data_IF_520640526780
#
_entry.id   IF_520640526780
#
_cell.length_a   1.000
_cell.length_b   1.000
_cell.length_c   1.000
_cell.angle_alpha   90.00
_cell.angle_beta   90.00
_cell.angle_gamma   90.00
#
_symmetry.space_group_name_H-M   'P 1'
#
loop_
_entity.id
_entity.type
_entity.pdbx_description
1 polymer ?
#
# COMPACT_ATOMS: atom_id res chain seq x y z
N UNK A 1 13.27 1.95 -20.15
CA UNK A 1 12.51 1.05 -19.42
C UNK A 1 11.53 0.87 -18.39
N UNK A 2 12.68 0.66 -16.92
CA UNK A 2 12.54 0.89 -15.61
C UNK A 2 10.79 1.86 -15.22
N UNK A 3 11.45 2.91 -16.16
CA UNK A 3 10.25 4.01 -15.76
C UNK A 3 8.56 3.99 -16.14
N UNK A 4 8.65 3.08 -17.16
CA UNK A 4 7.48 2.52 -17.92
C UNK A 4 6.86 1.24 -16.88
N UNK A 5 7.44 0.60 -16.17
CA UNK A 5 7.13 -0.31 -15.56
C UNK A 5 6.42 0.60 -14.18
N UNK A 6 7.35 1.64 -13.76
CA UNK A 6 6.71 2.30 -12.32
C UNK A 6 5.04 3.25 -12.96
N UNK A 7 4.70 3.59 -14.45
CA UNK A 7 3.55 4.11 -14.95
C UNK A 7 2.90 3.16 -14.86
N UNK A 8 3.04 2.19 -15.44
CA UNK A 8 1.85 1.17 -15.31
C UNK A 8 1.66 1.09 -14.49
N UNK A 9 2.17 0.54 -12.98
CA UNK A 9 2.16 0.62 -12.20
C UNK A 9 1.05 1.40 -11.23
N UNK A 10 1.68 2.89 -11.43
CA UNK A 10 0.75 3.78 -11.09
C UNK A 10 -0.64 3.98 -11.77
N UNK A 11 -1.04 3.34 -13.19
CA UNK A 11 -2.14 4.06 -13.48
C UNK A 11 -2.68 2.54 -13.13
N UNK A 12 -2.56 1.60 -12.62
CA UNK A 12 -3.23 0.05 -12.35
C UNK A 12 -3.71 0.75 -11.21
N UNK A 13 -3.10 1.08 -10.34
CA UNK A 13 -3.43 1.83 -9.01
C UNK A 13 -4.35 2.83 -8.98
N UNK A 14 -4.43 3.66 -9.75
CA UNK A 14 -5.37 4.60 -10.03
C UNK A 14 -6.54 4.02 -10.64
N UNK A 15 -6.45 3.06 -10.94
CA UNK A 15 -7.45 2.74 -11.93
C UNK A 15 -8.14 1.83 -10.42
N UNK A 16 -7.80 1.11 -9.41
CA UNK A 16 -8.43 0.76 -8.40
C UNK A 16 -8.78 1.48 -7.14
N UNK A 17 -7.67 2.58 -7.08
CA UNK A 17 -8.54 3.67 -6.14
C UNK A 17 -10.04 4.19 -6.86
N UNK A 18 -10.10 4.40 -7.86
CA UNK A 18 -11.20 5.22 -8.81
C UNK A 18 -12.57 3.77 -8.18
N UNK A 19 -12.14 2.56 -8.35
CA UNK A 19 -12.87 1.46 -8.71
C UNK A 19 -13.41 1.44 -6.87
N UNK A 20 -12.87 1.91 -5.88
CA UNK A 20 -12.66 1.52 -4.28
C UNK A 20 -13.76 3.59 -3.65
N UNK A 21 -13.23 4.31 -4.37
CA UNK A 21 -13.72 5.51 -4.36
C UNK A 21 -15.47 4.93 -4.80
N UNK A 22 -15.84 5.14 -5.81
CA UNK A 22 -16.78 4.61 -6.41
C UNK A 22 -17.89 3.46 -5.49
N UNK A 23 -16.88 2.33 -4.83
CA UNK A 23 -18.10 1.62 -3.99
C UNK A 23 -17.71 2.61 -2.14
N UNK A 24 -16.80 3.02 -2.27
CA UNK A 24 -17.29 4.21 -0.52
C UNK A 24 -18.07 4.70 -0.93
N UNK A 25 -18.56 5.88 -1.98
CA UNK A 25 -19.79 6.29 -2.24
C UNK A 25 -21.11 5.09 -2.15
N UNK A 26 -20.84 3.71 -2.37
CA UNK A 26 -22.51 3.23 -2.59
C UNK A 26 -22.62 2.50 -1.02
N UNK A 27 -21.16 2.34 -0.33
CA UNK A 27 -21.36 1.58 0.78
C UNK A 27 -21.16 2.24 2.18
N UNK A 28 -19.95 3.24 2.06
CA UNK A 28 -19.66 3.96 3.27
C UNK A 28 -19.06 3.44 4.23
N UNK A 29 -17.89 2.29 4.48
CA UNK A 29 -17.71 1.39 4.79
C UNK A 29 -16.11 2.68 4.94
N UNK A 30 -15.67 2.43 6.37
CA UNK A 30 -14.22 3.74 6.27
C UNK A 30 -12.84 2.76 5.53
N UNK A 31 -13.26 0.95 5.83
CA UNK A 31 -12.06 0.40 4.80
C UNK A 31 -12.11 0.79 3.10
N UNK A 32 -13.17 0.72 2.72
CA UNK A 32 -12.92 1.59 1.02
C UNK A 32 -12.42 2.28 1.14
N UNK A 33 -12.43 3.71 2.02
CA UNK A 33 -11.83 5.27 2.32
C UNK A 33 -10.49 4.79 2.31
N UNK A 34 -10.03 4.22 3.32
CA UNK A 34 -8.82 3.98 3.72
C UNK A 34 -7.63 3.26 2.38
N UNK A 35 -8.84 2.01 2.11
CA UNK A 35 -7.71 1.74 1.06
C UNK A 35 -8.12 2.24 -0.22
N UNK A 36 -8.74 3.53 -0.41
CA UNK A 36 -8.74 4.57 -1.77
C UNK A 36 -7.78 5.31 -1.25
N UNK A 37 -7.48 5.92 -0.14
CA UNK A 37 -5.96 6.71 0.11
C UNK A 37 -5.16 5.86 -0.23
N UNK A 38 -5.00 4.61 0.73
CA UNK A 38 -3.52 3.94 -0.16
C UNK A 38 -3.45 3.80 -1.46
N UNK A 39 -4.18 3.71 -2.38
CA UNK A 39 -3.99 2.88 -3.59
C UNK A 39 -3.75 4.57 -4.33
N UNK A 40 -4.26 5.48 -3.73
CA UNK A 40 -3.53 7.14 -4.33
C UNK A 40 -2.79 7.46 -4.19
N UNK A 41 -2.15 7.38 -2.60
CA UNK A 41 -0.97 7.50 -2.77
C UNK A 41 0.45 6.34 -3.29
N UNK A 42 -0.10 4.82 -3.88
CA UNK A 42 0.29 4.25 -4.61
C UNK A 42 0.78 5.36 -5.70
N UNK A 43 -0.41 5.51 -6.21
CA UNK A 43 -0.22 6.33 -7.75
C UNK A 43 0.86 7.40 -7.12
N UNK A 44 1.06 8.24 -6.25
CA UNK A 44 1.98 9.53 -6.32
C UNK A 44 3.30 8.66 -6.10
N UNK A 45 3.52 7.58 -5.30
CA UNK A 45 4.85 6.89 -5.13
C UNK A 45 5.14 6.67 -6.16
N UNK A 46 4.56 6.00 -7.14
CA UNK A 46 4.70 5.26 -8.33
C UNK A 46 5.15 6.05 -9.54
N UNK A 47 4.36 6.60 -9.51
CA UNK A 47 4.33 8.02 -10.39
C UNK A 47 6.06 9.26 -10.11
N UNK A 48 5.88 9.69 -8.93
CA UNK A 48 6.97 9.87 -8.63
C UNK A 48 8.38 9.37 -8.76
N UNK A 49 8.18 8.18 -8.39
CA UNK A 49 9.35 7.18 -9.10
C UNK A 49 9.77 7.46 -10.49
N UNK A 50 8.85 7.25 -11.28
CA UNK A 50 8.98 6.87 -12.45
C UNK A 50 9.51 8.36 -13.09
N UNK A 51 9.13 9.77 -12.63
CA UNK A 51 9.49 10.91 -13.01
C UNK A 51 11.38 10.93 -12.22
N UNK A 52 11.73 10.78 -11.00
CA UNK A 52 13.21 10.57 -10.56
C UNK A 52 13.89 9.78 -11.25
N UNK A 53 13.37 8.45 -11.66
CA UNK A 53 14.07 8.04 -12.87
C UNK A 53 14.14 8.24 -13.92
N UNK A 54 13.53 9.16 -14.63
CA UNK A 54 13.38 9.76 -16.12
C UNK A 54 14.15 10.72 -15.74
N UNK A 55 13.82 11.77 -14.64
CA UNK A 55 15.30 13.01 -14.21
C UNK A 55 16.68 12.80 -13.87
N UNK A 56 16.75 11.32 -13.45
CA UNK A 56 18.07 10.68 -13.50
C UNK A 56 18.45 10.85 -11.91
N UNK A 57 17.35 11.20 -11.36
CA UNK A 57 17.79 11.44 -9.84
C UNK A 57 18.27 12.41 -9.69
N UNK A 58 17.73 13.48 -10.22
CA UNK A 58 18.25 15.09 -9.77
C UNK A 58 17.41 16.03 -8.89
N UNK A 59 15.91 15.15 -9.04
CA UNK A 59 15.40 16.05 -9.07
C UNK A 59 14.73 15.98 -7.13
N UNK A 60 14.88 16.42 -5.88
CA UNK A 60 14.82 16.41 -4.68
C UNK A 60 13.18 16.31 -4.20
N UNK A 61 12.31 16.91 -5.28
CA UNK A 61 10.71 17.67 -5.37
C UNK A 61 10.26 15.96 -5.19
N UNK A 62 10.69 15.25 -6.58
CA UNK A 62 9.88 13.70 -7.12
C UNK A 62 10.74 12.83 -5.70
N UNK A 63 11.46 12.94 -5.47
CA UNK A 63 12.15 11.57 -4.17
C UNK A 63 10.94 12.17 -2.68
N UNK A 64 11.38 13.26 -2.32
CA UNK A 64 10.40 13.66 -1.18
C UNK A 64 8.78 12.75 -0.93
N UNK A 65 8.21 13.41 -2.15
CA UNK A 65 6.86 12.69 -2.47
C UNK A 65 6.86 11.29 -2.62
N UNK A 66 8.01 10.53 -2.96
CA UNK A 66 7.98 9.08 -3.42
C UNK A 66 8.38 8.55 -1.94
N UNK A 67 8.65 9.46 -0.81
CA UNK A 67 8.94 9.25 0.25
C UNK A 67 7.71 9.07 1.30
N UNK A 68 6.97 10.30 0.75
CA UNK A 68 5.55 10.27 1.87
C UNK A 68 4.59 9.19 1.20
N UNK A 69 4.75 9.06 -0.34
CA UNK A 69 3.55 7.94 -0.68
C UNK A 69 3.86 6.49 -0.41
N UNK A 70 5.32 6.38 -0.73
CA UNK A 70 5.94 5.01 -0.46
C UNK A 70 5.69 4.44 1.18
N UNK A 71 6.07 5.08 2.53
CA UNK A 71 5.28 4.83 3.99
C UNK A 71 3.58 4.79 3.79
N UNK A 72 3.03 5.97 3.38
CA UNK A 72 1.86 6.25 3.79
C UNK A 72 0.63 5.26 2.96
N UNK A 73 1.44 4.78 1.64
CA UNK A 73 0.59 3.73 1.32
C UNK A 73 -0.16 2.72 2.11
N UNK A 74 1.02 2.40 2.54
CA UNK A 74 0.96 0.80 3.50
C UNK A 74 0.59 1.27 4.74
N UNK A 75 0.60 1.88 5.53
CA UNK A 75 -0.10 2.71 6.79
C UNK A 75 -1.40 2.82 6.20
N UNK A 76 -1.70 3.26 5.51
CA UNK A 76 -3.61 3.47 5.14
C UNK A 76 -3.87 2.62 4.90
N UNK A 77 -3.13 1.10 4.13
CA UNK A 77 -3.78 0.44 3.82
C UNK A 77 -3.87 -0.92 5.21
N UNK A 78 -2.89 -0.38 5.94
CA UNK A 78 -3.15 -0.83 7.83
C UNK A 78 -4.22 -0.36 8.24
N UNK A 79 -4.71 0.45 8.20
CA UNK A 79 -5.77 1.09 8.71
C UNK A 79 -7.11 0.82 8.26
N UNK A 80 -6.96 0.67 7.01
CA UNK A 80 -8.52 0.01 6.56
C UNK A 80 -8.47 -1.81 6.63
N UNK A 81 -7.15 -2.06 6.95
CA UNK A 81 -7.71 -3.80 7.58
C UNK A 81 -7.56 -3.82 8.82
N UNK A 82 -7.40 -3.09 9.91
CA UNK A 82 -7.68 -2.63 11.25
C UNK A 82 -8.94 -2.14 11.15
N UNK A 83 -9.92 -1.78 10.47
CA UNK A 83 -11.19 -1.58 10.44
C UNK A 83 -12.11 -2.86 9.82
N UNK A 84 -11.26 -3.27 8.86
CA UNK A 84 -11.82 -4.88 8.15
C UNK A 84 -12.22 -5.72 10.08
N UNK A 85 -11.24 -5.92 10.70
CA UNK A 85 -11.03 -7.01 11.66
C UNK A 85 -11.81 -6.33 13.06
N UNK A 86 -11.82 -4.97 13.14
CA UNK A 86 -12.48 -4.76 14.62
C UNK A 86 -13.27 -3.34 13.53
N UNK A 87 -14.37 -3.60 13.14
CA UNK A 87 -15.70 -2.40 12.66
C UNK A 87 -15.89 -1.83 14.08
N UNK A 88 -16.04 -0.65 14.13
CA UNK A 88 -16.53 0.14 14.65
C UNK A 88 -16.00 0.54 16.52
N UNK A 89 -14.49 0.01 15.92
CA UNK A 89 -13.83 0.13 17.39
C UNK A 89 -13.02 1.38 17.43
N UNK A 90 -13.12 1.96 18.83
CA UNK A 90 -11.46 2.96 19.11
C UNK A 90 -10.61 2.73 19.11
N UNK A 91 -10.08 1.23 18.78
CA UNK A 91 -8.69 0.63 18.35
C UNK A 91 -8.75 1.16 16.88
N UNK A 92 -9.64 1.06 15.92
CA UNK A 92 -9.93 1.30 14.33
C UNK A 92 -8.91 2.93 14.74
N UNK A 93 -9.90 4.25 15.02
CA UNK A 93 -10.36 5.18 15.35
C UNK A 93 -8.55 5.60 15.82
N UNK A 94 -8.28 5.18 17.13
CA UNK A 94 -6.87 5.25 17.41
C UNK A 94 -5.95 5.17 16.46
N UNK A 95 -6.35 3.94 15.78
CA UNK A 95 -4.79 4.05 14.81
C UNK A 95 -4.70 4.47 13.79
N UNK A 96 -6.24 4.59 12.77
CA UNK A 96 -6.02 5.70 12.27
C UNK A 96 -5.61 7.22 12.66
N UNK A 97 -5.80 7.73 13.56
CA UNK A 97 -5.35 9.21 14.08
C UNK A 97 -3.92 9.05 14.59
N UNK A 98 -3.21 7.86 14.85
CA UNK A 98 -1.92 7.40 15.16
C UNK A 98 -1.42 7.53 13.35
N UNK A 99 -1.61 7.33 13.08
CA UNK A 99 -1.33 6.93 11.46
C UNK A 99 -1.26 8.52 10.95
N UNK A 100 -2.41 9.36 10.69
CA UNK A 100 -2.92 10.52 10.25
C UNK A 100 -1.45 11.55 10.59
N UNK A 101 -1.06 11.32 11.99
CA UNK A 101 -0.32 12.21 12.69
C UNK A 101 0.95 11.76 12.45
N UNK A 102 1.49 10.65 12.20
CA UNK A 102 3.00 10.26 11.80
C UNK A 102 3.07 10.32 10.44
N UNK A 103 1.94 10.36 9.54
CA UNK A 103 2.09 10.38 8.29
C UNK A 103 2.21 11.95 7.80
N UNK A 104 1.56 12.60 8.58
CA UNK A 104 1.60 14.60 8.88
C UNK A 104 3.25 15.28 9.00
N UNK A 105 3.87 14.47 10.02
CA UNK A 105 5.12 14.04 10.71
C UNK A 105 5.84 13.75 9.24
N UNK A 106 6.16 12.60 8.71
CA UNK A 106 6.85 12.46 8.15
C UNK A 106 6.78 13.39 6.74
N UNK A 107 5.52 14.01 6.60
CA UNK A 107 5.60 14.44 5.24
C UNK A 107 6.15 16.04 5.52
N UNK A 108 6.06 16.54 6.85
CA UNK A 108 6.81 17.64 7.29
C UNK A 108 8.55 17.97 7.09
N UNK A 109 9.20 16.55 7.86
CA UNK A 109 10.21 16.15 7.73
C UNK A 109 10.75 15.48 6.37
N UNK A 110 10.14 15.56 6.12
CA UNK A 110 10.18 14.80 4.11
C UNK A 110 10.76 16.23 3.82
N UNK A 111 10.38 17.82 4.15
CA UNK A 111 10.53 18.95 3.20
C UNK A 111 11.88 19.51 3.91
N UNK A 112 11.08 19.58 5.74
CA UNK A 112 12.72 20.54 6.27
C UNK A 112 13.73 19.57 6.60
N UNK A 113 13.90 18.47 6.12
CA UNK A 113 15.65 17.38 5.95
C UNK A 113 15.11 16.88 4.75
N UNK A 114 15.47 17.28 3.83
CA UNK A 114 15.64 16.81 2.84
C UNK A 114 16.51 15.60 2.25
N UNK A 115 15.77 14.58 1.57
CA UNK A 115 16.99 13.62 1.60
C UNK A 115 17.89 14.10 0.39
N UNK A 116 19.07 13.12 0.91
CA UNK A 116 20.35 13.26 -0.14
C UNK A 116 20.26 12.15 -1.09
N UNK A 117 20.57 12.33 -2.70
CA UNK A 117 20.02 12.06 -3.61
C UNK A 117 21.34 11.22 -4.34
N UNK A 118 21.54 10.02 -4.15
CA UNK A 118 22.40 9.03 -4.70
C UNK A 118 22.03 8.69 -6.12
N UNK A 119 23.27 9.38 -7.03
CA UNK A 119 22.42 9.19 -8.73
C UNK A 119 21.86 7.79 -9.48
N UNK A 120 21.73 6.87 -8.21
CA UNK A 120 21.16 5.44 -9.11
C UNK A 120 19.78 5.47 -7.97
N UNK A 121 18.72 4.46 -8.79
CA UNK A 121 18.03 3.17 -7.61
C UNK A 121 18.42 2.63 -6.52
N UNK A 122 19.06 2.39 -7.07
CA UNK A 122 19.82 1.01 -6.12
C UNK A 122 20.61 1.73 -4.83
N UNK A 123 21.30 3.06 -5.17
CA UNK A 123 22.25 4.06 -3.42
C UNK A 123 20.86 4.47 -3.06
N UNK A 124 19.92 4.88 -3.76
CA UNK A 124 18.51 5.28 -3.15
C UNK A 124 17.67 4.38 -2.53
N UNK A 125 17.83 3.23 -2.58
CA UNK A 125 16.54 2.39 -2.05
C UNK A 125 17.17 1.14 -1.83
N UNK A 126 18.94 0.77 -1.21
CA UNK A 126 20.02 0.07 -0.74
C UNK A 126 19.52 0.98 0.63
N UNK A 127 18.92 1.55 1.12
CA UNK A 127 18.55 1.66 2.68
C UNK A 127 19.73 2.19 4.15
N UNK A 128 20.47 2.52 3.45
CA UNK A 128 21.60 2.98 4.70
C UNK A 128 21.62 3.94 4.60
N UNK A 129 21.40 5.27 3.64
CA UNK A 129 21.74 6.84 3.67
C UNK A 129 20.81 7.41 3.16
N UNK A 130 20.27 7.06 2.56
CA UNK A 130 19.02 7.55 1.36
C UNK A 130 17.84 8.19 1.89
N UNK A 131 17.28 7.64 3.18
CA UNK A 131 16.22 8.65 4.11
C UNK A 131 17.12 8.30 5.45
N UNK A 132 17.74 9.58 6.06
CA UNK A 132 18.30 10.50 7.22
C UNK A 132 17.72 10.63 7.98
N UNK A 133 17.85 10.93 9.17
CA UNK A 133 17.48 11.53 10.42
C UNK A 133 16.10 11.14 10.82
N UNK A 134 15.19 12.31 10.87
CA UNK A 134 13.89 12.47 11.63
C UNK A 134 12.81 11.70 10.58
N UNK A 135 13.10 12.19 9.38
CA UNK A 135 12.40 11.75 8.19
C UNK A 135 12.45 9.82 8.30
N UNK A 136 13.70 9.05 8.50
CA UNK A 136 13.83 7.84 8.67
C UNK A 136 13.04 7.44 9.98
N UNK A 137 12.78 7.80 11.21
CA UNK A 137 12.03 7.29 12.06
C UNK A 137 10.80 6.97 12.10
N UNK A 138 10.00 8.63 11.37
CA UNK A 138 8.81 8.05 10.70
C UNK A 138 7.94 7.63 9.76
N UNK A 139 9.18 7.46 8.55
CA UNK A 139 8.94 6.40 7.57
C UNK A 139 8.93 4.53 8.22
N UNK A 140 9.95 4.65 9.10
CA UNK A 140 9.96 3.37 9.70
C UNK A 140 8.87 3.30 10.91
N UNK A 141 8.42 3.87 11.11
CA UNK A 141 7.14 3.72 11.88
C UNK A 141 5.85 2.97 11.54
N UNK A 142 5.63 3.89 10.25
CA UNK A 142 4.77 3.35 9.34
C UNK A 142 4.57 2.32 8.93
N UNK A 143 6.15 1.74 7.90
CA UNK A 143 6.50 0.71 7.46
C UNK A 143 5.96 -0.21 8.33
N UNK A 144 7.30 -0.50 9.74
CA UNK A 144 7.03 -1.34 10.42
C UNK A 144 5.94 -1.92 11.45
N UNK A 145 5.18 -0.97 11.54
CA UNK A 145 3.97 -1.24 12.04
C UNK A 145 2.49 -1.63 10.62
N UNK A 146 2.66 -0.82 9.88
CA UNK A 146 1.49 -0.79 9.15
C UNK A 146 1.84 -2.62 8.22
N UNK A 147 3.05 -2.77 7.64
CA UNK A 147 3.14 -3.81 7.08
C UNK A 147 2.89 -5.22 7.51
N UNK A 148 3.22 -5.28 8.94
CA UNK A 148 2.98 -6.38 9.35
C UNK A 148 1.32 -6.63 9.86
N UNK A 149 0.38 -5.35 9.91
CA UNK A 149 -0.91 -5.26 10.35
C UNK A 149 -1.71 -5.88 9.28
N UNK A 150 -1.14 -5.71 8.08
CA UNK A 150 -1.93 -5.88 6.68
C UNK A 150 -1.26 -7.76 6.36
N UNK A 151 -0.05 -8.29 6.42
CA UNK A 151 -0.20 -9.35 6.37
C UNK A 151 -0.84 -10.17 7.40
N UNK A 152 -0.19 -10.01 8.83
CA UNK A 152 -1.20 -10.75 10.12
C UNK A 152 -2.29 -10.71 9.69
N UNK A 153 -3.15 -9.33 9.55
CA UNK A 153 -4.71 -9.18 9.44
C UNK A 153 -4.86 -10.35 8.14
N UNK A 154 -4.23 -10.45 7.11
CA UNK A 154 -4.79 -10.88 5.88
C UNK A 154 -4.73 -12.96 6.22
N UNK A 155 -3.53 -13.17 6.92
CA UNK A 155 -3.68 -14.29 7.44
C UNK A 155 -4.17 -14.76 8.48
N UNK A 156 -4.62 -14.06 9.37
CA UNK A 156 -6.00 -14.30 10.21
C UNK A 156 -6.72 -14.56 9.84
N UNK A 157 -7.19 -13.52 8.89
CA UNK A 157 -8.42 -13.86 7.85
C UNK A 157 -8.84 -15.28 7.35
N UNK A 158 -7.74 -15.04 6.57
CA UNK A 158 -7.41 -16.90 6.20
C UNK A 158 -7.38 -18.09 7.06
N UNK A 159 -7.26 -17.57 8.38
CA UNK A 159 -6.81 -18.67 8.95
C UNK A 159 -8.57 -19.11 9.66
N UNK A 160 -8.99 -18.42 9.77
CA UNK A 160 -10.82 -18.50 10.42
C UNK A 160 -11.46 -18.57 9.13
N UNK A 161 -11.48 -18.03 8.01
CA UNK A 161 -12.19 -18.26 7.11
C UNK A 161 -12.13 -19.40 5.84
N UNK A 162 -10.78 -19.56 5.74
CA UNK A 162 -10.06 -20.23 5.00
C UNK A 162 -10.45 -20.01 3.54
N UNK A 163 -10.79 -18.98 3.14
CA UNK A 163 -10.89 -18.31 1.83
C UNK A 163 -9.74 -17.76 1.24
N UNK A 164 -9.23 -18.66 -0.26
CA UNK A 164 -8.13 -18.60 -1.07
C UNK A 164 -8.03 -16.36 -1.18
N UNK A 165 -8.48 -15.80 -1.60
CA UNK A 165 -8.49 -14.39 -1.12
C UNK A 165 -7.92 -13.95 -0.57
N UNK A 166 -8.04 -14.21 0.84
CA UNK A 166 -6.84 -13.54 1.77
C UNK A 166 -5.98 -13.70 1.74
N UNK A 167 -5.27 -14.92 1.13
CA UNK A 167 -4.11 -15.43 0.53
C UNK A 167 -3.70 -14.56 -0.41
N UNK A 168 -4.32 -14.14 -1.32
CA UNK A 168 -3.62 -13.51 -2.20
C UNK A 168 -3.12 -11.57 -1.70
N UNK A 169 -3.80 -11.68 -0.80
CA UNK A 169 -3.65 -9.86 -0.27
C UNK A 169 -2.17 -10.47 0.60
N UNK A 170 -1.93 -11.91 1.54
CA UNK A 170 -1.61 -11.16 2.54
C UNK A 170 -0.09 -11.63 1.43
N UNK A 171 0.17 -13.04 0.50
CA UNK A 171 0.76 -12.60 -0.70
C UNK A 171 1.39 -11.63 -1.23
N UNK A 172 0.56 -10.59 -1.83
CA UNK A 172 0.60 -9.69 -2.41
C UNK A 172 0.84 -8.29 -1.25
N UNK A 173 1.06 -8.18 -0.15
CA UNK A 173 1.81 -7.42 0.90
C UNK A 173 3.04 -7.85 1.26
N UNK A 174 3.30 -9.79 1.53
CA UNK A 174 4.60 -10.15 1.72
C UNK A 174 5.40 -10.01 0.50
N UNK A 175 5.15 -9.81 -0.70
CA UNK A 175 6.23 -9.98 -2.08
C UNK A 175 6.92 -8.64 -2.04
N UNK A 176 6.08 -7.41 -1.75
CA UNK A 176 6.78 -6.33 -2.49
C UNK A 176 7.64 -5.94 -0.84
N UNK A 177 7.49 -6.62 0.49
CA UNK A 177 8.09 -6.55 1.55
C UNK A 177 9.49 -6.88 1.36
N UNK A 178 9.37 -8.14 1.19
CA UNK A 178 10.46 -8.98 0.84
C UNK A 178 11.29 -8.82 -0.29
N UNK A 179 10.60 -8.18 -0.97
CA UNK A 179 11.67 -7.73 -2.29
C UNK A 179 12.25 -5.85 -1.82
N UNK A 180 11.34 -5.01 -0.73
CA UNK A 180 12.01 -3.64 -0.41
C UNK A 180 13.65 -4.36 0.60
N UNK A 181 13.50 -5.22 1.14
CA UNK A 181 14.09 -5.87 2.23
C UNK A 181 15.47 -6.82 1.80
N UNK A 182 15.36 -7.48 0.51
CA UNK A 182 16.61 -7.75 -0.37
C UNK A 182 17.16 -6.84 -0.65
N UNK A 183 16.06 -5.46 -1.29
CA UNK A 183 16.84 -4.25 -2.10
C UNK A 183 17.39 -3.15 -1.25
N UNK A 184 17.38 -3.18 0.11
CA UNK A 184 18.35 -2.56 0.78
C UNK A 184 19.18 -3.25 1.72
N UNK A 185 19.20 -4.63 1.21
CA UNK A 185 20.94 -5.18 1.73
C UNK A 185 21.40 -5.28 -0.07
N UNK A 186 21.37 -4.69 -0.99
CA UNK A 186 21.81 -4.57 -1.86
C UNK A 186 21.38 -5.88 -3.53
N UNK A 187 20.28 -6.61 -3.03
CA UNK A 187 20.35 -7.62 -3.40
C UNK A 187 18.94 -7.61 -3.96
N UNK A 188 18.58 -7.88 -5.46
CA UNK A 188 17.49 -8.15 -5.80
C UNK A 188 17.20 -6.71 -6.73
N UNK A 189 17.87 -6.01 -6.47
CA UNK A 189 17.44 -4.31 -7.38
C UNK A 189 16.44 -4.03 -8.31
N UNK A 190 17.37 -4.79 -9.32
CA UNK A 190 16.40 -4.74 -10.64
C UNK A 190 14.84 -5.15 -11.05
N UNK A 191 15.05 -6.33 -9.77
CA UNK A 191 13.39 -6.75 -9.76
C UNK A 191 12.61 -6.19 -9.03
N UNK A 192 13.16 -5.71 -7.71
CA UNK A 192 12.12 -5.08 -6.51
C UNK A 192 11.20 -4.17 -8.11
N UNK A 193 11.09 -3.58 -8.82
CA UNK A 193 9.97 -2.50 -9.66
C UNK A 193 8.95 -3.75 -9.61
N UNK A 194 9.36 -5.05 -10.75
CA UNK A 194 8.52 -5.95 -10.68
C UNK A 194 7.88 -6.61 -9.83
N UNK A 195 8.33 -7.01 -8.60
CA UNK A 195 7.54 -7.49 -7.51
C UNK A 195 6.73 -6.29 -6.75
N UNK A 196 6.77 -5.19 -6.62
CA UNK A 196 5.67 -4.29 -6.26
C UNK A 196 4.52 -4.29 -7.61
N UNK A 197 4.60 -4.68 -8.62
CA UNK A 197 3.18 -4.63 -9.54
C UNK A 197 2.69 -6.35 -9.06
N UNK A 198 3.60 -6.92 -9.13
CA UNK A 198 3.08 -8.82 -8.83
C UNK A 198 2.40 -7.94 -7.56
N UNK A 199 2.82 -8.01 -6.45
CA UNK A 199 2.16 -7.43 -4.92
C UNK A 199 0.99 -6.60 -5.46
N UNK A 200 0.75 -5.58 -6.14
CA UNK A 200 -0.52 -4.87 -6.45
C UNK A 200 -1.50 -5.61 -7.17
N UNK A 201 -1.20 -6.50 -8.00
CA UNK A 201 -2.13 -6.87 -8.75
C UNK A 201 -2.28 -8.52 -7.59
N UNK A 202 -1.67 -8.57 -7.06
CA UNK A 202 -2.35 -9.96 -6.27
C UNK A 202 -3.52 -9.33 -4.48
N UNK A 203 -2.86 -8.43 -4.31
CA UNK A 203 -4.06 -7.86 -3.44
C UNK A 203 -5.33 -6.95 -4.32
N UNK A 204 -4.90 -6.54 -5.38
CA UNK A 204 -5.98 -6.66 -6.18
C UNK A 204 -7.02 -7.55 -6.36
N UNK A 205 -6.62 -8.69 -7.14
CA UNK A 205 -7.14 -9.90 -7.17
C UNK A 205 -7.71 -10.68 -6.40
N UNK A 206 -6.70 -10.59 -5.04
CA UNK A 206 -7.93 -10.80 -3.49
C UNK A 206 -9.19 -9.72 -3.18
N UNK A 207 -9.16 -8.51 -3.89
CA UNK A 207 -10.28 -7.34 -3.63
C UNK A 207 -11.26 -8.24 -4.58
N UNK A 208 -11.20 -8.66 -5.88
CA UNK A 208 -12.04 -8.54 -6.60
C UNK A 208 -12.70 -10.02 -6.37
N UNK A 209 -11.82 -10.81 -6.09
CA UNK A 209 -12.62 -12.43 -5.90
C UNK A 209 -13.15 -12.29 -4.30
N UNK A 210 -12.49 -11.50 -3.69
CA UNK A 210 -13.37 -11.28 -1.76
C UNK A 210 -14.99 -10.73 -2.71
N UNK A 211 -14.97 -9.71 -3.41
CA UNK A 211 -16.35 -9.38 -3.77
C UNK A 211 -17.24 -10.37 -5.12
N UNK A 212 -16.39 -11.09 -5.63
CA UNK A 212 -17.59 -11.84 -6.40
C UNK A 212 -18.52 -12.76 -5.28
N UNK A 213 -17.42 -13.44 -4.53
CA UNK A 213 -17.98 -14.66 -3.59
C UNK A 213 -18.62 -13.99 -2.43
N UNK A 214 -18.76 -12.44 -2.16
CA UNK A 214 -19.87 -12.12 -1.42
C UNK A 214 -21.19 -11.91 -1.78
N UNK A 215 -21.34 -11.32 -3.18
CA UNK A 215 -22.24 -11.16 -4.33
C UNK A 215 -23.07 -12.41 -4.22
N UNK A 216 -22.15 -13.59 -4.66
CA UNK A 216 -23.08 -15.08 -5.06
C UNK A 216 -23.61 -15.41 -3.54
N UNK A 217 -23.22 -15.24 -2.39
CA UNK A 217 -23.81 -15.39 -1.17
C UNK A 217 -25.16 -14.65 -1.23
N UNK A 218 -25.24 -13.12 -1.73
CA UNK A 218 -26.45 -12.63 -1.49
C UNK A 218 -27.16 -13.18 -2.51
N UNK A 219 -27.15 -13.35 -3.57
CA UNK A 219 -28.25 -14.14 -4.59
C UNK A 219 -28.98 -15.45 -4.20
N UNK A 220 -27.83 -16.74 -3.81
CA UNK A 220 -28.12 -17.68 -3.05
C UNK A 220 -29.41 -17.53 -2.47
N UNK A 221 -28.84 -16.84 -0.83
CA UNK A 221 -29.91 -16.21 0.01
C UNK A 221 -30.59 -15.90 -0.39
N UNK A 222 -31.17 -15.35 -1.58
CA UNK A 222 -32.41 -14.32 -2.28
C UNK A 222 -33.54 -15.39 -2.79
N UNK A 223 -32.75 -16.51 -3.33
CA UNK A 223 -33.27 -17.51 -4.23
C UNK A 223 -34.05 -18.38 -2.94
N UNK A 224 -33.57 -18.96 -2.12
CA UNK A 224 -34.02 -19.48 -1.12
C UNK A 224 -35.06 -18.89 -0.49
N UNK A 225 -35.17 -17.54 0.12
CA UNK A 225 -36.29 -17.27 0.65
C UNK A 225 -37.15 -16.94 -0.37
N UNK A 226 -37.13 -17.01 -1.66
CA UNK A 226 -38.64 -16.69 -2.77
C UNK A 226 -39.01 -18.09 -2.91
N UNK A 227 -37.89 -19.20 -2.61
CA UNK A 227 -38.44 -20.64 -3.30
C UNK A 227 -39.24 -21.67 -2.01
N UNK A 228 -39.32 -20.71 -0.82
CA UNK A 228 -40.03 -21.27 0.78
C UNK A 228 -41.48 -20.00 0.78
#
# INVERSE_FOLDING_TARGET
MASLLFWAAALLALIFASNLVSRYRTKQSPFYLWWSISFFLYVIAFGMEALTVSSNWNSVFEYQLYIIGSAGLVGAMSVGTTYLAFPKSKVAVGYAVYFVLVEVLLAIFAFVSPPVLHGSWAALNAGKNAIVGTTQIFYLLLAAVGGPIVIIGALWSWWKTRRYYNLLIALGALVPSSAGTLASQGIATAIFPVMNIIGLVLIFLGYVYSRSSSQGRVSQAQHQARGA
#
